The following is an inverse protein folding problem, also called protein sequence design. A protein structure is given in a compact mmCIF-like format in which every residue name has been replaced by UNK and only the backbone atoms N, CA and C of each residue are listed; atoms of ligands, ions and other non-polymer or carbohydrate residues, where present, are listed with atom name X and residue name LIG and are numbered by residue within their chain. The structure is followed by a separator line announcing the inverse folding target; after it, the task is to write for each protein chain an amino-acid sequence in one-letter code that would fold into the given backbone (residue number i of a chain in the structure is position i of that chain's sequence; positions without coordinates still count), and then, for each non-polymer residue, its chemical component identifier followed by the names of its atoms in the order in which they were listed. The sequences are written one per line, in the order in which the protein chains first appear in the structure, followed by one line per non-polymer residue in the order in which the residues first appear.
data_IF_826557802330
#
_entry.id   IF_826557802330
#
_cell.length_a   1.000
_cell.length_b   1.000
_cell.length_c   1.000
_cell.angle_alpha   90.00
_cell.angle_beta   90.00
_cell.angle_gamma   90.00
#
_symmetry.space_group_name_H-M   'P 1'
#
loop_
_entity.id
_entity.type
_entity.pdbx_description
1 polymer ?
#
# COMPACT_ATOMS: atom_id res chain seq x y z
N UNK A 1 -10.13 5.09 2.46
CA UNK A 1 -9.77 4.23 1.40
C UNK A 1 -9.02 3.06 2.52
N UNK A 2 -9.14 1.97 2.05
CA UNK A 2 -8.47 0.26 2.84
C UNK A 2 -7.25 0.22 1.11
N UNK A 3 -5.91 0.86 1.52
CA UNK A 3 -4.90 0.16 0.64
C UNK A 3 -4.67 -1.53 0.52
N UNK A 4 -5.60 -2.01 1.52
CA UNK A 4 -5.47 -3.28 1.64
C UNK A 4 -6.56 -3.77 0.40
N UNK A 5 -7.89 -3.66 0.26
CA UNK A 5 -9.23 -4.03 -0.01
C UNK A 5 -8.47 -3.37 -1.44
N UNK A 6 -8.03 -2.24 -1.80
CA UNK A 6 -7.51 -1.86 -3.37
C UNK A 6 -6.87 -3.16 -4.39
N UNK A 7 -5.54 -3.33 -3.14
CA UNK A 7 -4.47 -4.35 -3.39
C UNK A 7 -5.62 -5.57 -3.51
N UNK A 8 -6.52 -6.16 -3.04
CA UNK A 8 -7.76 -7.33 -2.84
C UNK A 8 -8.24 -6.91 -4.42
N UNK A 9 -8.66 -6.02 -4.73
CA UNK A 9 -9.51 -5.72 -5.93
C UNK A 9 -9.07 -6.43 -6.72
N UNK A 10 -7.48 -5.69 -7.02
CA UNK A 10 -6.94 -5.61 -8.42
C UNK A 10 -6.44 -6.84 -8.61
N UNK A 11 -5.89 -7.52 -7.49
CA UNK A 11 -5.23 -8.75 -7.79
C UNK A 11 -5.93 -9.65 -7.57
N UNK A 12 -7.56 -9.63 -7.35
CA UNK A 12 -8.26 -10.62 -7.20
C UNK A 12 -8.24 -11.67 -6.20
N UNK A 13 -7.62 -10.85 -5.18
CA UNK A 13 -7.08 -12.08 -3.82
C UNK A 13 -8.47 -12.28 -3.20
N UNK A 14 -7.73 -13.36 -2.33
CA UNK A 14 -9.25 -13.75 -1.35
C UNK A 14 -8.39 -14.28 0.15
N UNK A 15 -7.82 -12.90 0.78
CA UNK A 15 -7.32 -12.83 2.33
C UNK A 15 -9.03 -13.33 2.80
N UNK A 16 -8.33 -14.62 4.14
CA UNK A 16 -9.22 -14.37 5.14
C UNK A 16 -8.92 -13.42 6.19
N UNK A 17 -9.84 -13.16 7.11
CA UNK A 17 -10.00 -12.09 8.49
C UNK A 17 -8.82 -12.02 8.87
N UNK A 18 -7.88 -13.06 9.28
CA UNK A 18 -6.33 -12.78 9.58
C UNK A 18 -5.51 -12.15 8.90
N UNK A 19 -5.72 -12.05 7.92
CA UNK A 19 -4.30 -11.89 6.50
C UNK A 19 -3.88 -10.43 6.98
N UNK A 20 -2.73 -9.93 7.24
CA UNK A 20 -2.02 -8.57 7.39
C UNK A 20 -1.74 -8.13 6.19
N UNK A 21 -1.51 -6.80 5.96
CA UNK A 21 -1.06 -6.33 5.05
C UNK A 21 0.13 -6.78 4.15
N UNK A 22 0.97 -7.57 5.41
CA UNK A 22 2.32 -8.01 4.42
C UNK A 22 1.78 -8.98 3.95
N UNK A 23 1.16 -9.88 4.20
CA UNK A 23 0.71 -11.02 3.52
C UNK A 23 -0.05 -10.91 2.21
N UNK A 24 -0.92 -10.10 2.16
CA UNK A 24 -1.59 -9.27 0.75
C UNK A 24 -0.86 -8.86 -0.11
N UNK A 25 0.40 -8.16 0.36
CA UNK A 25 1.99 -7.30 -0.50
C UNK A 25 2.23 -8.73 -0.66
N UNK A 26 2.84 -9.30 -0.10
CA UNK A 26 3.32 -10.75 -0.48
C UNK A 26 2.76 -11.54 -1.60
N UNK A 27 1.29 -11.49 -1.54
CA UNK A 27 0.30 -12.44 -2.36
C UNK A 27 0.21 -11.60 -3.87
N UNK A 28 -0.24 -10.22 -3.76
CA UNK A 28 -0.21 -9.36 -4.86
C UNK A 28 1.31 -9.44 -5.92
N UNK A 29 2.34 -9.03 -5.15
CA UNK A 29 3.31 -8.90 -5.87
C UNK A 29 4.42 -10.17 -6.44
N UNK A 30 3.74 -11.42 -5.79
CA UNK A 30 4.08 -12.37 -6.40
C UNK A 30 4.74 -13.04 -7.69
N UNK A 31 5.81 -12.78 -8.41
CA UNK A 31 6.14 -12.61 -9.91
C UNK A 31 7.50 -13.63 -9.31
N UNK A 32 7.95 -14.49 -10.64
CA UNK A 32 9.17 -14.91 -10.76
C UNK A 32 10.69 -13.77 -11.48
N UNK A 33 11.49 -14.29 -11.42
CA UNK A 33 12.50 -13.81 -11.73
C UNK A 33 12.55 -13.81 -13.76
N UNK A 34 11.89 -15.03 -14.23
CA UNK A 34 11.50 -14.95 -15.37
C UNK A 34 10.62 -14.37 -16.05
N UNK A 35 9.35 -13.94 -15.17
CA UNK A 35 8.76 -12.88 -15.76
C UNK A 35 8.84 -11.16 -16.19
N UNK A 36 8.02 -11.36 -17.55
CA UNK A 36 8.62 -10.21 -18.36
C UNK A 36 8.72 -8.64 -17.27
N UNK A 37 7.55 -8.64 -16.41
CA UNK A 37 7.25 -8.02 -15.64
C UNK A 37 7.82 -8.17 -13.80
N UNK A 38 8.58 -8.73 -14.26
CA UNK A 38 9.74 -8.98 -12.58
C UNK A 38 10.13 -8.18 -12.15
N UNK A 39 10.69 -6.78 -12.69
CA UNK A 39 11.29 -5.67 -12.12
C UNK A 39 10.22 -4.73 -11.89
N UNK A 40 9.45 -4.53 -12.49
CA UNK A 40 8.02 -3.91 -12.28
C UNK A 40 7.63 -4.44 -11.11
N UNK A 41 6.73 -5.53 -10.76
CA UNK A 41 6.56 -6.29 -9.63
C UNK A 41 7.06 -6.06 -8.33
N UNK A 42 8.38 -6.23 -8.49
CA UNK A 42 9.29 -6.03 -7.91
C UNK A 42 9.50 -4.53 -7.11
N UNK A 43 9.42 -3.73 -7.95
CA UNK A 43 9.43 -2.56 -7.57
C UNK A 43 8.33 -2.19 -6.85
N UNK A 44 6.85 -2.22 -7.39
CA UNK A 44 5.97 -2.77 -6.36
C UNK A 44 5.86 -2.73 -4.98
N UNK A 45 6.35 -4.15 -5.40
CA UNK A 45 6.64 -5.08 -3.65
C UNK A 45 7.41 -4.12 -2.71
N UNK A 46 8.83 -3.52 -3.33
CA UNK A 46 9.45 -2.34 -2.09
C UNK A 46 8.82 -1.89 -1.77
N UNK A 47 7.95 -0.84 -2.36
CA UNK A 47 7.23 0.15 -2.32
C UNK A 47 6.38 0.01 -1.09
N UNK A 48 5.19 -0.56 -1.52
CA UNK A 48 4.26 -0.99 -0.47
C UNK A 48 5.00 -1.64 1.18
N UNK A 49 6.01 -2.66 1.03
CA UNK A 49 6.77 -3.20 2.15
C UNK A 49 7.44 -1.92 3.18
N UNK A 50 8.00 -1.32 2.16
CA UNK A 50 8.84 -0.02 3.30
C UNK A 50 7.64 1.36 3.76
N UNK A 51 6.51 1.42 3.23
CA UNK A 51 5.19 1.86 3.93
C UNK A 51 4.71 1.03 4.42
N UNK A 52 4.70 -0.05 5.17
CA UNK A 52 3.68 -1.04 5.62
C UNK A 52 3.82 -0.46 6.79
N UNK A 53 4.40 0.38 7.84
CA UNK A 53 4.31 0.74 9.21
C UNK A 53 3.05 2.36 8.70
N UNK A 54 3.61 2.69 7.76
CA UNK A 54 2.69 4.11 7.74
C UNK A 54 1.51 3.68 6.95
N UNK A 55 0.54 2.64 6.31
CA UNK A 55 -0.31 1.89 5.63
C UNK A 55 -1.04 1.43 7.25
N UNK A 56 -0.23 0.36 8.00
CA UNK A 56 -0.81 0.37 9.19
C UNK A 56 -1.44 0.93 10.08
N UNK A 57 -0.97 2.33 10.27
CA UNK A 57 -0.96 3.72 10.99
C UNK A 57 -2.22 4.34 10.50
N UNK A 58 -2.01 4.20 8.92
CA UNK A 58 -3.41 4.57 8.16
C UNK A 58 -4.53 4.18 8.37
N UNK A 59 -4.37 2.93 8.61
CA UNK A 59 -6.23 2.41 9.14
C UNK A 59 -6.05 2.10 10.57
N UNK A 60 -5.38 2.44 11.32
CA UNK A 60 -5.80 3.17 12.40
C UNK A 60 -6.03 4.37 13.28
N UNK A 61 -5.24 5.66 12.13
CA UNK A 61 -5.64 7.14 12.27
C UNK A 61 -7.16 7.59 11.97
N UNK A 62 -7.95 6.57 10.95
CA UNK A 62 -9.27 6.91 10.69
C UNK A 62 -9.97 6.43 11.79
N UNK A 63 -9.56 6.26 13.08
CA UNK A 63 -10.30 6.00 14.00
C UNK A 63 -10.08 7.20 15.59
N UNK A 64 -8.87 7.35 15.40
CA UNK A 64 -8.15 8.87 16.51
C UNK A 64 -7.29 9.65 16.12
N UNK A 65 -7.70 10.75 16.03
CA UNK A 65 -7.16 12.05 15.13
C UNK A 65 -6.78 13.06 16.90
N UNK A 66 -6.02 12.10 17.77
CA UNK A 66 -5.41 12.92 18.82
C UNK A 66 -4.54 12.46 19.93
N UNK A 67 -3.42 11.65 19.18
CA UNK A 67 -2.17 11.02 19.75
C UNK A 67 -1.00 11.36 19.16
N UNK A 68 -1.16 12.50 18.56
CA UNK A 68 0.11 13.19 18.23
C UNK A 68 -0.14 15.10 18.15
N UNK A 69 0.29 15.66 19.10
CA UNK A 69 0.45 16.82 19.39
C UNK A 69 1.55 17.00 20.31
N UNK A 70 3.32 17.62 19.55
CA UNK A 70 3.12 18.86 19.14
C UNK A 70 4.16 18.83 17.93
N UNK A 71 4.42 17.78 16.97
CA UNK A 71 4.97 17.75 15.86
C UNK A 71 3.93 17.92 14.59
N UNK A 72 2.75 18.44 14.73
CA UNK A 72 1.76 18.25 14.03
C UNK A 72 2.13 18.56 12.36
N UNK A 73 2.59 20.02 12.15
CA UNK A 73 2.13 20.64 11.34
C UNK A 73 3.65 20.06 9.81
N UNK A 74 4.94 19.76 10.12
CA UNK A 74 5.47 19.25 9.25
C UNK A 74 5.10 18.01 9.12
N UNK A 75 4.68 16.79 10.27
CA UNK A 75 4.00 15.50 9.98
C UNK A 75 2.98 15.74 9.32
N UNK A 76 2.16 16.39 8.78
CA UNK A 76 0.66 16.56 8.10
C UNK A 76 0.91 16.75 6.90
N UNK A 77 2.23 17.75 6.12
CA UNK A 77 2.14 17.75 4.98
C UNK A 77 3.30 16.50 4.24
N UNK A 78 3.99 16.21 5.28
CA UNK A 78 4.78 14.85 4.75
C UNK A 78 4.20 13.68 4.90
N UNK A 79 3.42 13.09 5.80
CA UNK A 79 2.14 12.59 5.97
C UNK A 79 0.63 12.16 4.73
N UNK A 80 0.46 13.60 4.03
CA UNK A 80 -0.42 14.05 3.04
C UNK A 80 0.55 13.37 1.60
N UNK A 81 1.54 14.17 1.55
CA UNK A 81 2.35 13.39 0.17
C UNK A 81 2.84 11.94 -0.19
N UNK A 82 3.03 11.58 1.32
CA UNK A 82 3.00 9.64 1.36
C UNK A 82 1.42 9.23 1.30
N UNK A 83 0.42 9.85 1.39
CA UNK A 83 -0.55 9.56 0.96
C UNK A 83 -0.80 9.58 -0.76
N UNK A 84 -0.54 10.77 -1.10
CA UNK A 84 -0.61 10.68 -2.50
C UNK A 84 0.16 9.95 -3.47
N UNK A 85 1.45 9.91 -2.60
CA UNK A 85 2.47 8.65 -3.44
C UNK A 85 1.51 7.67 -3.33
N UNK A 86 1.06 6.81 -2.32
CA UNK A 86 0.29 5.55 -1.91
C UNK A 86 -0.40 5.35 -3.24
N UNK A 87 -1.84 6.59 -3.63
CA UNK A 87 -2.67 6.85 -4.24
C UNK A 87 -2.30 6.48 -6.34
N UNK A 88 -1.10 7.61 -5.97
CA UNK A 88 -0.62 7.83 -7.10
C UNK A 88 -0.12 6.03 -7.52
N UNK A 89 0.90 5.53 -7.04
CA UNK A 89 0.86 4.02 -7.20
C UNK A 89 -0.05 3.05 -7.10
N UNK A 90 -0.97 3.37 -6.71
CA UNK A 90 -2.04 2.03 -6.99
C UNK A 90 -2.87 2.31 -8.37
N UNK A 91 -2.79 3.76 -8.35
CA UNK A 91 -3.10 4.47 -10.24
C UNK A 91 -2.40 3.65 -11.00
N UNK A 92 -1.36 3.75 -10.83
CA UNK A 92 -0.11 2.88 -11.89
C UNK A 92 -0.61 1.99 -12.26
N UNK A 93 -0.72 0.92 -10.69
CA UNK A 93 -0.19 -0.97 -10.94
C UNK A 93 -1.74 -0.79 -11.33
N UNK A 94 -3.10 -0.15 -11.19
CA UNK A 94 -4.43 -0.42 -11.67
C UNK A 94 -4.27 -0.14 -13.66
N UNK A 95 -3.35 0.91 -14.62
CA UNK A 95 -3.27 0.57 -15.44
C UNK A 95 -2.18 -0.19 -15.66
N UNK A 96 -1.29 -0.41 -15.01
CA UNK A 96 -0.41 -1.50 -15.61
C UNK A 96 -0.92 -3.24 -15.71
N UNK A 97 -1.61 -3.27 -14.54
CA UNK A 97 -2.35 -4.16 -14.67
C UNK A 97 -3.86 -4.42 -15.45
N UNK A 98 -4.07 -3.46 -16.48
CA UNK A 98 -5.03 -3.04 -17.14
C UNK A 98 -4.33 -3.25 -18.85
N UNK A 99 -2.72 -2.80 -19.00
CA UNK A 99 -2.38 -2.79 -20.23
C UNK A 99 -1.84 -3.87 -21.01
#
# INVERSE_FOLDING_TARGET
MKVEKELVDIFELHPDDMTMLNQIIQKAFRCRETDPNYEKMREFRVFFTSRKTLLNEFNHFEGNMNIFQPAIDITKSALQKEITEIEEKLIEIKTFMQS
#
